data_IF_592449613526
#
_entry.id   IF_592449613526
#
_cell.length_a   1.000
_cell.length_b   1.000
_cell.length_c   1.000
_cell.angle_alpha   90.00
_cell.angle_beta   90.00
_cell.angle_gamma   90.00
#
_symmetry.space_group_name_H-M   'P 1'
#
loop_
_entity.id
_entity.type
_entity.pdbx_description
1 polymer ?
2 non-polymer ?
3 non-polymer ?
4 non-polymer ?
5 non-polymer ?
6 non-polymer ?
7 water ?
#
# COMPACT_ATOMS: atom_id res chain seq x y z
N UNK A 1 -14.68 -9.41 13.22
CA UNK A 1 -14.01 -8.23 13.77
C UNK A 1 -12.63 -8.01 13.14
N UNK A 2 -12.09 -6.81 13.32
CA UNK A 2 -10.72 -6.53 12.98
C UNK A 2 -10.56 -5.73 11.70
N UNK A 3 -9.31 -5.72 11.23
CA UNK A 3 -8.93 -4.94 10.06
C UNK A 3 -9.61 -5.51 8.82
N UNK A 4 -10.14 -4.61 7.99
CA UNK A 4 -10.79 -4.97 6.73
C UNK A 4 -9.83 -4.88 5.55
N UNK A 5 -9.10 -3.78 5.43
CA UNK A 5 -8.30 -3.48 4.25
C UNK A 5 -7.51 -2.21 4.54
N UNK A 6 -6.60 -1.89 3.63
CA UNK A 6 -5.92 -0.61 3.68
C UNK A 6 -6.93 0.51 3.46
N UNK A 7 -6.81 1.57 4.26
CA UNK A 7 -7.80 2.63 4.25
C UNK A 7 -7.37 3.86 3.48
N UNK A 8 -6.20 4.39 3.82
CA UNK A 8 -5.60 5.47 3.04
C UNK A 8 -4.11 5.52 3.32
N UNK A 9 -3.41 6.24 2.45
CA UNK A 9 -2.00 6.55 2.63
C UNK A 9 -1.81 8.06 2.51
N UNK A 10 -1.05 8.64 3.43
CA UNK A 10 -0.77 10.07 3.43
C UNK A 10 0.67 10.30 2.99
N UNK A 11 0.84 10.98 1.86
CA UNK A 11 2.13 11.15 1.22
C UNK A 11 2.58 12.61 1.27
N UNK A 12 3.89 12.81 1.36
CA UNK A 12 4.50 14.12 1.21
C UNK A 12 4.79 14.40 -0.26
N UNK A 13 4.45 15.61 -0.70
CA UNK A 13 4.77 16.05 -2.05
C UNK A 13 5.31 17.48 -1.97
N UNK A 14 6.12 17.83 -2.97
CA UNK A 14 6.75 19.14 -3.02
C UNK A 14 6.08 20.10 -3.99
N UNK A 15 5.26 19.59 -4.90
CA UNK A 15 4.51 20.41 -5.85
C UNK A 15 3.09 19.87 -5.86
N UNK A 16 2.17 20.58 -5.20
CA UNK A 16 0.81 20.06 -5.03
C UNK A 16 0.08 20.01 -6.37
N UNK A 17 0.17 21.07 -7.17
CA UNK A 17 -0.49 21.10 -8.47
C UNK A 17 -0.04 19.93 -9.33
N UNK A 18 1.27 19.71 -9.41
CA UNK A 18 1.79 18.61 -10.23
C UNK A 18 1.38 17.25 -9.66
N UNK A 19 1.37 17.11 -8.33
CA UNK A 19 1.05 15.82 -7.72
C UNK A 19 -0.43 15.49 -7.93
N UNK A 20 -1.33 16.45 -7.66
CA UNK A 20 -2.75 16.24 -7.90
C UNK A 20 -3.00 15.94 -9.38
N UNK A 21 -2.30 16.65 -10.26
CA UNK A 21 -2.39 16.37 -11.70
C UNK A 21 -2.03 14.91 -11.98
N UNK A 22 -1.02 14.39 -11.29
CA UNK A 22 -0.55 13.02 -11.54
C UNK A 22 -1.59 12.00 -11.09
N UNK A 23 -2.09 12.12 -9.86
CA UNK A 23 -2.99 11.10 -9.34
C UNK A 23 -4.35 11.15 -10.03
N UNK A 24 -4.75 12.33 -10.51
CA UNK A 24 -5.98 12.43 -11.28
C UNK A 24 -5.80 11.92 -12.70
N UNK A 25 -4.79 12.42 -13.42
CA UNK A 25 -4.69 12.15 -14.85
C UNK A 25 -4.09 10.78 -15.14
N UNK A 26 -3.12 10.34 -14.34
CA UNK A 26 -2.43 9.08 -14.60
C UNK A 26 -3.18 7.91 -13.99
N UNK A 27 -3.51 8.00 -12.70
CA UNK A 27 -4.18 6.90 -12.01
C UNK A 27 -5.70 6.99 -12.08
N UNK A 28 -6.24 8.14 -12.48
CA UNK A 28 -7.68 8.27 -12.59
C UNK A 28 -8.41 8.55 -11.31
N UNK A 29 -7.71 8.99 -10.27
CA UNK A 29 -8.36 9.33 -9.01
C UNK A 29 -9.13 10.66 -9.16
N UNK A 30 -9.97 10.94 -8.16
CA UNK A 30 -10.73 12.18 -8.11
C UNK A 30 -10.46 12.87 -6.78
N UNK A 31 -10.22 14.18 -6.83
CA UNK A 31 -10.10 14.97 -5.62
C UNK A 31 -11.48 15.13 -4.98
N UNK A 32 -11.57 14.83 -3.68
CA UNK A 32 -12.83 14.96 -2.96
C UNK A 32 -12.87 16.10 -1.96
N UNK A 33 -11.73 16.57 -1.47
CA UNK A 33 -11.70 17.75 -0.59
C UNK A 33 -10.28 18.24 -0.42
N UNK A 34 -10.15 19.48 0.05
CA UNK A 34 -8.88 20.09 0.44
C UNK A 34 -9.10 20.79 1.77
N UNK A 35 -8.30 20.43 2.78
CA UNK A 35 -8.51 21.02 4.09
C UNK A 35 -7.84 22.39 4.18
N UNK A 36 -8.02 23.05 5.31
CA UNK A 36 -7.55 24.43 5.47
C UNK A 36 -6.04 24.54 5.43
N UNK A 37 -5.32 23.43 5.63
CA UNK A 37 -3.86 23.44 5.59
C UNK A 37 -3.30 23.12 4.21
N UNK A 38 -4.15 22.95 3.19
CA UNK A 38 -3.69 22.67 1.85
C UNK A 38 -3.52 21.21 1.51
N UNK A 39 -3.87 20.30 2.42
CA UNK A 39 -3.82 18.88 2.10
C UNK A 39 -4.96 18.52 1.17
N UNK A 40 -4.67 17.66 0.19
CA UNK A 40 -5.64 17.24 -0.82
C UNK A 40 -5.96 15.77 -0.63
N UNK A 41 -7.24 15.43 -0.75
CA UNK A 41 -7.74 14.09 -0.48
C UNK A 41 -8.37 13.52 -1.74
N UNK A 42 -7.94 12.33 -2.14
CA UNK A 42 -8.40 11.71 -3.38
C UNK A 42 -8.87 10.28 -3.12
N UNK A 43 -9.79 9.82 -3.96
CA UNK A 43 -10.29 8.46 -3.92
C UNK A 43 -10.26 7.89 -5.33
N UNK A 44 -10.35 6.56 -5.41
CA UNK A 44 -10.49 5.86 -6.68
C UNK A 44 -11.97 5.61 -6.98
N UNK A 45 -12.25 5.33 -8.26
CA UNK A 45 -13.64 5.23 -8.69
C UNK A 45 -14.36 4.04 -8.05
N UNK A 46 -13.65 2.96 -7.74
CA UNK A 46 -14.28 1.76 -7.20
C UNK A 46 -14.12 1.66 -5.68
N UNK A 47 -13.83 2.77 -5.01
CA UNK A 47 -13.90 2.88 -3.57
C UNK A 47 -15.16 3.65 -3.20
N UNK A 48 -15.70 3.36 -2.02
CA UNK A 48 -16.91 4.02 -1.58
C UNK A 48 -16.68 5.02 -0.45
N UNK A 49 -15.52 5.00 0.20
CA UNK A 49 -15.22 5.96 1.24
C UNK A 49 -14.60 7.24 0.64
N UNK A 50 -14.49 8.26 1.48
CA UNK A 50 -14.22 9.62 1.01
C UNK A 50 -12.88 9.72 0.29
N UNK A 51 -11.86 9.05 0.80
CA UNK A 51 -10.53 9.21 0.22
C UNK A 51 -9.65 8.02 0.63
N UNK A 52 -8.68 7.72 -0.23
CA UNK A 52 -7.65 6.74 0.06
C UNK A 52 -6.24 7.30 -0.05
N UNK A 53 -6.09 8.55 -0.50
CA UNK A 53 -4.79 9.17 -0.67
C UNK A 53 -4.85 10.59 -0.11
N UNK A 54 -3.90 10.94 0.75
CA UNK A 54 -3.72 12.30 1.23
C UNK A 54 -2.40 12.82 0.69
N UNK A 55 -2.44 13.98 0.05
CA UNK A 55 -1.24 14.68 -0.40
C UNK A 55 -1.04 15.89 0.51
N UNK A 56 0.13 15.96 1.15
CA UNK A 56 0.43 17.03 2.09
C UNK A 56 1.61 17.85 1.59
N UNK A 57 1.53 19.18 1.62
CA UNK A 57 2.67 20.00 1.19
C UNK A 57 3.89 19.74 2.05
N UNK A 58 5.05 19.70 1.40
CA UNK A 58 6.29 19.38 2.10
C UNK A 58 7.47 19.86 1.26
N UNK A 59 8.65 19.78 1.85
CA UNK A 59 9.89 20.07 1.13
C UNK A 59 10.63 18.79 0.75
N UNK A 60 9.96 17.64 0.85
CA UNK A 60 10.57 16.36 0.56
C UNK A 60 9.45 15.38 0.21
N UNK A 61 9.86 14.20 -0.26
CA UNK A 61 8.92 13.12 -0.50
C UNK A 61 8.84 12.23 0.73
N UNK A 62 8.09 11.15 0.63
CA UNK A 62 7.96 10.16 1.68
C UNK A 62 6.52 10.01 2.12
N UNK A 63 6.35 9.27 3.21
CA UNK A 63 5.04 8.95 3.75
C UNK A 63 4.86 9.56 5.13
N UNK A 64 3.68 10.13 5.38
CA UNK A 64 3.34 10.59 6.72
C UNK A 64 2.88 9.43 7.59
N UNK A 65 1.82 8.75 7.17
CA UNK A 65 1.34 7.57 7.90
C UNK A 65 0.58 6.68 6.93
N UNK A 66 0.19 5.51 7.44
CA UNK A 66 -0.57 4.51 6.70
C UNK A 66 -1.76 4.14 7.57
N UNK A 67 -2.94 4.06 6.95
CA UNK A 67 -4.18 3.83 7.68
C UNK A 67 -4.90 2.60 7.14
N UNK A 68 -5.41 1.77 8.05
CA UNK A 68 -6.21 0.60 7.73
C UNK A 68 -7.58 0.74 8.38
N UNK A 69 -8.61 0.28 7.67
CA UNK A 69 -9.97 0.37 8.18
C UNK A 69 -10.35 -0.92 8.89
N UNK A 70 -11.04 -0.78 10.01
CA UNK A 70 -11.52 -1.91 10.78
C UNK A 70 -13.04 -1.99 10.65
N UNK A 71 -13.59 -3.14 11.06
CA UNK A 71 -15.00 -3.43 10.80
C UNK A 71 -15.93 -2.56 11.63
N UNK A 72 -15.63 -2.37 12.92
CA UNK A 72 -16.52 -1.64 13.81
C UNK A 72 -15.71 -0.82 14.81
N UNK A 73 -16.37 0.18 15.38
CA UNK A 73 -15.70 1.08 16.32
C UNK A 73 -15.14 0.33 17.52
N UNK A 74 -15.85 -0.69 18.00
CA UNK A 74 -15.38 -1.45 19.16
C UNK A 74 -14.10 -2.22 18.89
N UNK A 75 -13.76 -2.47 17.61
CA UNK A 75 -12.50 -3.14 17.30
C UNK A 75 -11.30 -2.30 17.75
N UNK A 76 -11.45 -0.98 17.74
CA UNK A 76 -10.32 -0.12 18.09
C UNK A 76 -9.89 -0.33 19.54
N UNK A 77 -10.84 -0.46 20.47
CA UNK A 77 -10.46 -0.74 21.86
C UNK A 77 -9.82 -2.11 21.98
N UNK A 78 -10.39 -3.13 21.32
CA UNK A 78 -9.85 -4.48 21.43
C UNK A 78 -8.45 -4.56 20.85
N UNK A 79 -8.25 -3.95 19.67
CA UNK A 79 -6.93 -3.95 19.06
C UNK A 79 -5.94 -3.11 19.86
N UNK A 80 -6.40 -1.96 20.38
CA UNK A 80 -5.55 -1.16 21.25
C UNK A 80 -5.03 -1.97 22.43
N UNK A 81 -5.89 -2.79 23.02
CA UNK A 81 -5.49 -3.60 24.17
C UNK A 81 -4.44 -4.63 23.78
N UNK A 82 -4.64 -5.31 22.65
CA UNK A 82 -3.67 -6.30 22.19
C UNK A 82 -2.34 -5.63 21.85
N UNK A 83 -2.39 -4.52 21.12
CA UNK A 83 -1.18 -3.80 20.72
C UNK A 83 -0.37 -3.41 21.96
N UNK A 84 -1.03 -2.94 23.00
CA UNK A 84 -0.31 -2.48 24.18
C UNK A 84 0.22 -3.62 25.02
N UNK A 85 -0.48 -4.75 25.05
CA UNK A 85 0.06 -5.94 25.71
C UNK A 85 1.34 -6.41 25.02
N UNK A 86 1.46 -6.15 23.72
CA UNK A 86 2.64 -6.54 22.96
C UNK A 86 3.85 -5.67 23.27
N UNK A 87 3.63 -4.48 23.83
CA UNK A 87 4.69 -3.53 24.10
C UNK A 87 4.66 -2.25 23.27
N UNK A 88 3.68 -2.05 22.40
CA UNK A 88 3.59 -0.83 21.59
C UNK A 88 2.60 0.12 22.25
N UNK A 89 3.01 1.38 22.43
CA UNK A 89 2.15 2.39 23.01
C UNK A 89 1.28 3.03 21.94
N UNK A 90 0.02 3.30 22.30
CA UNK A 90 -0.96 3.81 21.36
C UNK A 90 -1.57 5.11 21.89
N UNK A 91 -2.15 5.88 20.96
CA UNK A 91 -2.98 7.02 21.26
C UNK A 91 -4.26 6.94 20.43
N UNK A 92 -5.27 7.68 20.83
CA UNK A 92 -6.55 7.72 20.14
C UNK A 92 -6.84 9.16 19.74
N UNK A 93 -6.63 9.47 18.47
CA UNK A 93 -7.08 10.74 17.91
C UNK A 93 -8.58 10.66 17.69
N UNK A 94 -9.30 11.71 18.09
CA UNK A 94 -10.75 11.59 18.07
C UNK A 94 -11.32 12.04 16.74
N UNK A 95 -12.64 12.04 16.63
CA UNK A 95 -13.32 12.36 15.38
C UNK A 95 -12.92 13.72 14.87
N UNK A 96 -12.76 13.83 13.55
CA UNK A 96 -12.43 15.08 12.92
C UNK A 96 -10.96 15.47 13.00
N UNK A 97 -10.11 14.66 13.62
CA UNK A 97 -8.67 14.89 13.52
C UNK A 97 -8.26 15.04 12.05
N UNK A 98 -8.72 14.11 11.21
CA UNK A 98 -8.76 14.25 9.77
C UNK A 98 -10.19 14.52 9.32
N UNK A 99 -10.39 15.40 8.34
CA UNK A 99 -11.75 15.69 7.88
C UNK A 99 -12.44 14.44 7.34
N UNK A 100 -13.75 14.34 7.60
CA UNK A 100 -14.59 13.23 7.16
C UNK A 100 -14.12 11.88 7.71
N UNK A 101 -13.35 11.89 8.79
CA UNK A 101 -12.75 10.67 9.33
C UNK A 101 -13.07 10.56 10.82
N UNK A 102 -13.49 9.37 11.23
CA UNK A 102 -13.77 9.10 12.63
C UNK A 102 -12.50 9.08 13.45
N UNK A 103 -12.65 8.64 14.70
CA UNK A 103 -11.51 8.53 15.58
C UNK A 103 -10.52 7.49 15.04
N UNK A 104 -9.24 7.68 15.38
CA UNK A 104 -8.17 6.85 14.85
C UNK A 104 -7.25 6.40 15.97
N UNK A 105 -6.97 5.10 16.03
CA UNK A 105 -5.95 4.55 16.91
C UNK A 105 -4.60 4.69 16.23
N UNK A 106 -3.66 5.35 16.90
CA UNK A 106 -2.36 5.68 16.33
C UNK A 106 -1.23 5.02 17.11
N UNK A 107 -0.26 4.51 16.38
CA UNK A 107 0.89 3.83 16.97
C UNK A 107 1.98 3.71 15.92
N UNK A 108 3.18 3.39 16.38
CA UNK A 108 4.33 3.16 15.49
C UNK A 108 4.57 1.67 15.35
N UNK A 109 4.78 1.22 14.11
CA UNK A 109 5.29 -0.12 13.89
C UNK A 109 6.71 -0.22 14.45
N UNK A 110 7.17 -1.44 14.75
CA UNK A 110 8.57 -1.61 15.14
C UNK A 110 9.57 -0.97 14.19
N UNK A 111 9.24 -0.91 12.89
CA UNK A 111 10.11 -0.25 11.93
C UNK A 111 10.07 1.26 12.04
N UNK A 112 9.18 1.82 12.85
CA UNK A 112 9.11 3.24 13.07
C UNK A 112 8.01 3.97 12.30
N UNK A 113 7.38 3.30 11.34
CA UNK A 113 6.31 3.95 10.58
C UNK A 113 5.10 4.19 11.47
N UNK A 114 4.44 5.32 11.25
CA UNK A 114 3.17 5.58 11.93
C UNK A 114 2.05 4.84 11.23
N UNK A 115 1.27 4.08 12.00
CA UNK A 115 0.11 3.38 11.49
C UNK A 115 -1.12 3.83 12.26
N UNK A 116 -2.23 4.00 11.54
CA UNK A 116 -3.50 4.36 12.15
C UNK A 116 -4.56 3.33 11.78
N UNK A 117 -5.49 3.11 12.70
CA UNK A 117 -6.67 2.28 12.47
C UNK A 117 -7.90 3.13 12.70
N UNK A 118 -8.83 3.11 11.74
CA UNK A 118 -10.10 3.81 11.89
C UNK A 118 -11.23 2.86 11.54
N UNK A 119 -12.39 3.11 12.16
CA UNK A 119 -13.60 2.39 11.84
C UNK A 119 -14.57 3.17 10.98
N UNK A 120 -14.52 4.50 11.02
CA UNK A 120 -15.53 5.35 10.42
C UNK A 120 -14.88 6.35 9.47
N UNK A 121 -15.37 6.37 8.23
CA UNK A 121 -14.99 7.38 7.26
C UNK A 121 -16.21 7.68 6.42
N UNK A 122 -16.36 8.94 6.02
CA UNK A 122 -17.57 9.37 5.31
C UNK A 122 -17.79 8.51 4.07
N UNK A 123 -19.00 7.98 3.94
CA UNK A 123 -19.39 7.25 2.74
C UNK A 123 -19.73 8.23 1.62
N UNK A 124 -19.21 7.97 0.42
CA UNK A 124 -19.65 8.71 -0.75
C UNK A 124 -20.07 7.82 -1.91
N UNK A 125 -19.69 6.54 -1.91
CA UNK A 125 -20.10 5.61 -2.95
C UNK A 125 -19.09 5.52 -4.08
N UNK A 126 -19.19 4.41 -4.81
CA UNK A 126 -18.36 4.24 -6.00
C UNK A 126 -18.94 5.03 -7.16
N UNK A 127 -18.12 5.23 -8.19
CA UNK A 127 -18.59 5.99 -9.35
C UNK A 127 -19.54 5.18 -10.24
N UNK A 128 -19.87 3.94 -9.90
CA UNK A 128 -20.86 3.18 -10.67
C UNK A 128 -22.15 2.97 -9.91
N UNK A 129 -22.23 3.32 -8.63
CA UNK A 129 -23.44 3.16 -7.86
C UNK A 129 -23.65 1.71 -7.44
N UNK A 130 -24.80 1.48 -6.79
CA UNK A 130 -25.11 0.17 -6.24
C UNK A 130 -26.51 -0.31 -6.57
N UNK A 131 -27.21 0.35 -7.49
CA UNK A 131 -28.50 -0.11 -7.98
C UNK A 131 -28.35 -0.32 -9.49
N UNK A 132 -28.40 -1.58 -9.92
CA UNK A 132 -28.17 -1.94 -11.31
C UNK A 132 -26.90 -1.31 -11.89
N UNK A 133 -25.76 -1.45 -11.22
CA UNK A 133 -24.57 -0.71 -11.64
C UNK A 133 -23.92 -1.28 -12.90
N UNK A 134 -23.31 -0.38 -13.66
CA UNK A 134 -22.43 -0.78 -14.75
C UNK A 134 -21.14 -1.39 -14.17
N UNK A 135 -20.48 -2.27 -14.93
CA UNK A 135 -19.21 -2.83 -14.43
C UNK A 135 -18.09 -1.80 -14.37
N UNK A 136 -18.16 -0.73 -15.14
CA UNK A 136 -17.19 0.36 -15.09
C UNK A 136 -17.90 1.64 -15.47
N UNK A 137 -17.38 2.81 -15.04
CA UNK A 137 -18.11 4.06 -15.29
C UNK A 137 -17.62 4.80 -16.52
N UNK A 138 -18.51 5.56 -17.17
CA UNK A 138 -18.07 6.40 -18.27
C UNK A 138 -17.25 7.58 -17.75
N UNK A 139 -16.50 8.19 -18.66
CA UNK A 139 -15.63 9.28 -18.24
C UNK A 139 -14.46 8.86 -17.37
N UNK A 140 -14.17 7.56 -17.31
CA UNK A 140 -12.98 7.08 -16.61
C UNK A 140 -11.74 7.73 -17.18
N UNK A 141 -10.81 8.10 -16.31
CA UNK A 141 -9.63 8.86 -16.69
C UNK A 141 -8.37 8.05 -16.46
N UNK A 142 -7.40 8.21 -17.37
CA UNK A 142 -6.10 7.58 -17.19
C UNK A 142 -6.19 6.08 -17.08
N UNK A 143 -5.39 5.52 -16.17
CA UNK A 143 -5.37 4.08 -15.95
C UNK A 143 -6.65 3.55 -15.32
N UNK A 144 -7.48 4.43 -14.76
CA UNK A 144 -8.73 4.00 -14.16
C UNK A 144 -8.54 3.01 -13.03
N UNK A 145 -7.66 3.35 -12.09
CA UNK A 145 -7.40 2.49 -10.95
C UNK A 145 -8.68 2.23 -10.14
N UNK A 146 -8.89 0.96 -9.79
CA UNK A 146 -10.07 0.58 -9.03
C UNK A 146 -10.01 1.10 -7.60
N UNK A 147 -8.92 0.82 -6.89
CA UNK A 147 -8.82 1.12 -5.47
C UNK A 147 -7.35 1.04 -5.06
N UNK A 148 -7.03 1.71 -3.97
CA UNK A 148 -5.75 1.54 -3.31
C UNK A 148 -5.68 0.12 -2.75
N UNK A 149 -4.67 -0.64 -3.18
CA UNK A 149 -4.64 -2.07 -2.97
C UNK A 149 -3.78 -2.49 -1.80
N UNK A 150 -2.56 -1.97 -1.70
CA UNK A 150 -1.63 -2.34 -0.65
C UNK A 150 -0.52 -1.30 -0.61
N UNK A 151 0.39 -1.48 0.34
CA UNK A 151 1.53 -0.60 0.49
C UNK A 151 2.72 -1.44 0.91
N UNK A 152 3.85 -1.25 0.22
CA UNK A 152 5.11 -1.89 0.56
C UNK A 152 5.99 -0.88 1.29
N UNK A 153 6.38 -1.22 2.52
CA UNK A 153 7.19 -0.36 3.36
C UNK A 153 8.61 -0.88 3.41
N UNK A 154 9.57 0.01 3.19
CA UNK A 154 10.96 -0.33 3.43
C UNK A 154 11.22 -0.27 4.93
N UNK A 155 11.79 -1.33 5.49
CA UNK A 155 11.96 -1.46 6.93
C UNK A 155 13.43 -1.62 7.25
N UNK A 156 13.91 -0.82 8.21
CA UNK A 156 15.30 -0.86 8.63
C UNK A 156 15.72 -2.28 8.97
N UNK A 157 16.84 -2.71 8.38
CA UNK A 157 17.30 -4.09 8.52
C UNK A 157 18.82 -4.09 8.53
N UNK A 158 19.40 -4.60 9.62
CA UNK A 158 20.85 -4.72 9.77
C UNK A 158 21.12 -6.03 10.51
N UNK A 159 21.16 -7.14 9.78
CA UNK A 159 21.24 -8.45 10.44
C UNK A 159 22.49 -8.64 11.29
N UNK A 160 23.65 -8.19 10.80
CA UNK A 160 24.87 -8.35 11.59
C UNK A 160 24.90 -7.47 12.83
N UNK A 161 23.89 -6.62 13.04
CA UNK A 161 23.70 -5.90 14.28
C UNK A 161 22.43 -6.31 15.00
N UNK A 162 21.79 -7.39 14.56
CA UNK A 162 20.59 -7.89 15.22
C UNK A 162 19.33 -7.11 14.96
N UNK A 163 19.29 -6.32 13.89
CA UNK A 163 18.14 -5.48 13.58
C UNK A 163 17.46 -6.02 12.33
N UNK A 164 16.20 -6.43 12.46
CA UNK A 164 15.39 -6.83 11.32
C UNK A 164 13.94 -6.45 11.63
N UNK A 165 13.59 -5.22 11.29
CA UNK A 165 12.22 -4.78 11.56
C UNK A 165 11.22 -5.32 10.55
N UNK A 166 11.68 -5.93 9.45
CA UNK A 166 10.77 -6.72 8.62
C UNK A 166 10.20 -7.88 9.42
N UNK A 167 11.06 -8.62 10.11
CA UNK A 167 10.60 -9.71 10.96
C UNK A 167 9.76 -9.19 12.11
N UNK A 168 10.17 -8.07 12.72
CA UNK A 168 9.43 -7.52 13.86
C UNK A 168 8.06 -6.99 13.43
N UNK A 169 8.00 -6.31 12.29
CA UNK A 169 6.70 -5.88 11.76
C UNK A 169 5.83 -7.08 11.43
N UNK A 170 6.42 -8.12 10.83
CA UNK A 170 5.68 -9.32 10.45
C UNK A 170 5.08 -9.99 11.68
N UNK A 171 5.88 -10.16 12.74
CA UNK A 171 5.35 -10.70 13.99
C UNK A 171 4.29 -9.77 14.59
N UNK A 172 4.49 -8.46 14.45
CA UNK A 172 3.57 -7.52 15.06
C UNK A 172 2.19 -7.58 14.42
N UNK A 173 2.11 -7.46 13.09
CA UNK A 173 0.80 -7.40 12.44
C UNK A 173 0.11 -8.75 12.46
N UNK A 174 0.85 -9.85 12.62
CA UNK A 174 0.23 -11.15 12.75
C UNK A 174 -0.34 -11.36 14.16
N UNK A 175 0.46 -11.08 15.18
CA UNK A 175 0.02 -11.39 16.54
C UNK A 175 -1.00 -10.39 17.05
N UNK A 176 -0.85 -9.11 16.71
CA UNK A 176 -1.72 -8.07 17.23
C UNK A 176 -2.88 -7.74 16.30
N UNK A 177 -2.63 -7.66 15.00
CA UNK A 177 -3.65 -7.28 14.04
C UNK A 177 -4.24 -8.47 13.31
N UNK A 178 -3.72 -9.67 13.55
CA UNK A 178 -4.26 -10.92 12.98
C UNK A 178 -4.20 -10.92 11.46
N UNK A 179 -3.19 -10.27 10.88
CA UNK A 179 -2.84 -10.58 9.50
C UNK A 179 -2.27 -12.00 9.43
N UNK A 180 -2.29 -12.58 8.24
CA UNK A 180 -1.61 -13.85 8.02
C UNK A 180 -0.61 -13.72 6.87
N UNK A 181 0.54 -14.37 7.04
CA UNK A 181 1.62 -14.33 6.07
C UNK A 181 1.28 -15.18 4.86
N UNK A 182 1.39 -14.59 3.67
CA UNK A 182 1.09 -15.31 2.43
C UNK A 182 2.35 -15.71 1.67
N UNK A 183 3.37 -14.85 1.66
CA UNK A 183 4.60 -15.07 0.92
C UNK A 183 5.76 -14.39 1.63
N UNK A 184 6.95 -14.95 1.47
CA UNK A 184 8.14 -14.37 2.08
C UNK A 184 9.34 -14.60 1.17
N UNK A 185 10.29 -13.68 1.26
CA UNK A 185 11.60 -13.81 0.61
C UNK A 185 12.62 -14.12 1.70
N UNK A 186 13.34 -15.22 1.56
CA UNK A 186 14.30 -15.67 2.55
C UNK A 186 15.71 -15.50 2.00
N UNK A 187 16.54 -14.77 2.74
CA UNK A 187 17.94 -14.58 2.38
C UNK A 187 18.83 -15.08 3.51
N UNK A 188 20.11 -14.76 3.46
CA UNK A 188 21.04 -15.17 4.48
C UNK A 188 21.37 -16.65 4.36
N UNK A 189 22.07 -17.18 5.37
CA UNK A 189 22.49 -18.59 5.32
C UNK A 189 21.29 -19.53 5.35
N UNK A 190 21.11 -20.27 4.27
CA UNK A 190 20.02 -21.23 4.19
C UNK A 190 18.64 -20.61 4.25
N UNK A 191 18.49 -19.34 3.88
CA UNK A 191 17.21 -18.69 3.99
C UNK A 191 16.76 -18.44 5.41
N UNK A 192 17.70 -18.20 6.33
CA UNK A 192 17.38 -18.02 7.74
C UNK A 192 16.92 -16.61 8.08
N UNK A 193 16.90 -15.70 7.12
CA UNK A 193 16.57 -14.29 7.38
C UNK A 193 15.40 -13.89 6.47
N UNK A 194 14.33 -13.41 7.10
CA UNK A 194 13.21 -12.83 6.36
C UNK A 194 13.59 -11.43 5.90
N UNK A 195 13.70 -11.24 4.58
CA UNK A 195 14.00 -9.93 4.02
C UNK A 195 12.79 -9.25 3.38
N UNK A 196 11.76 -10.01 3.02
CA UNK A 196 10.54 -9.44 2.45
C UNK A 196 9.37 -10.34 2.84
N UNK A 197 8.28 -9.74 3.31
CA UNK A 197 7.08 -10.48 3.68
C UNK A 197 5.84 -9.79 3.12
N UNK A 198 4.84 -10.60 2.79
CA UNK A 198 3.57 -10.13 2.27
C UNK A 198 2.47 -10.72 3.13
N UNK A 199 1.56 -9.87 3.60
CA UNK A 199 0.58 -10.25 4.61
C UNK A 199 -0.79 -9.72 4.22
N UNK A 200 -1.83 -10.44 4.64
CA UNK A 200 -3.18 -10.15 4.18
C UNK A 200 -4.17 -10.19 5.34
N UNK A 201 -5.22 -9.41 5.19
CA UNK A 201 -6.49 -9.58 5.88
C UNK A 201 -7.60 -10.01 4.95
N UNK A 202 -7.63 -9.43 3.74
CA UNK A 202 -8.50 -9.90 2.69
C UNK A 202 -8.03 -11.28 2.20
N UNK A 203 -8.74 -11.83 1.23
CA UNK A 203 -8.28 -13.05 0.55
C UNK A 203 -7.54 -12.74 -0.73
N UNK A 204 -6.85 -11.60 -0.79
CA UNK A 204 -5.90 -11.28 -1.84
C UNK A 204 -4.48 -11.49 -1.33
N UNK A 205 -3.50 -11.64 -2.22
CA UNK A 205 -2.16 -12.02 -1.76
C UNK A 205 -1.54 -11.07 -0.74
N UNK A 206 -1.89 -9.79 -0.74
CA UNK A 206 -1.29 -8.88 0.23
C UNK A 206 -2.06 -7.58 0.34
N UNK A 207 -2.20 -7.12 1.58
CA UNK A 207 -2.70 -5.79 1.89
C UNK A 207 -1.65 -4.91 2.52
N UNK A 208 -0.57 -5.50 3.04
CA UNK A 208 0.60 -4.79 3.51
C UNK A 208 1.80 -5.67 3.20
N UNK A 209 2.96 -5.04 3.04
CA UNK A 209 4.18 -5.80 2.78
C UNK A 209 5.36 -5.01 3.29
N UNK A 210 6.40 -5.74 3.69
CA UNK A 210 7.62 -5.14 4.22
C UNK A 210 8.82 -5.71 3.48
N UNK A 211 9.78 -4.83 3.15
CA UNK A 211 11.02 -5.22 2.51
C UNK A 211 12.17 -4.55 3.24
N UNK A 212 13.26 -5.30 3.42
CA UNK A 212 14.39 -4.76 4.19
C UNK A 212 15.11 -3.65 3.46
N UNK A 213 15.71 -2.76 4.25
CA UNK A 213 16.50 -1.68 3.71
C UNK A 213 17.42 -1.08 4.75
N UNK A 214 18.40 -0.29 4.32
CA UNK A 214 19.28 0.38 5.28
C UNK A 214 18.54 1.32 6.22
N UNK A 215 17.44 1.90 5.77
CA UNK A 215 16.59 2.75 6.59
C UNK A 215 15.14 2.37 6.35
N UNK A 216 14.24 2.95 7.14
CA UNK A 216 12.82 2.75 6.94
C UNK A 216 12.24 3.86 6.07
N UNK A 217 11.25 3.48 5.26
CA UNK A 217 10.65 4.43 4.36
C UNK A 217 9.51 3.82 3.59
N UNK A 218 9.14 4.47 2.49
CA UNK A 218 8.04 4.05 1.65
C UNK A 218 8.59 3.48 0.34
N UNK A 219 8.29 2.22 0.06
CA UNK A 219 8.68 1.71 -1.24
C UNK A 219 7.69 2.12 -2.32
N UNK A 220 6.42 1.81 -2.14
CA UNK A 220 5.39 2.24 -3.07
C UNK A 220 4.01 2.04 -2.46
N UNK A 221 3.04 2.75 -3.01
CA UNK A 221 1.63 2.43 -2.82
C UNK A 221 1.13 1.88 -4.15
N UNK A 222 0.16 0.98 -4.07
CA UNK A 222 -0.26 0.24 -5.24
C UNK A 222 -1.76 0.37 -5.45
N UNK A 223 -2.16 0.33 -6.71
CA UNK A 223 -3.55 0.46 -7.13
C UNK A 223 -3.91 -0.73 -8.00
N UNK A 224 -5.14 -1.23 -7.84
CA UNK A 224 -5.58 -2.44 -8.51
C UNK A 224 -6.11 -2.16 -9.90
N UNK A 225 -5.69 -2.97 -10.86
CA UNK A 225 -6.30 -3.07 -12.18
C UNK A 225 -6.85 -4.48 -12.36
N UNK A 226 -7.79 -4.61 -13.30
CA UNK A 226 -8.43 -5.90 -13.54
C UNK A 226 -7.48 -6.88 -14.22
N UNK A 227 -6.97 -6.52 -15.39
CA UNK A 227 -6.37 -7.47 -16.31
C UNK A 227 -5.01 -6.98 -16.79
N UNK A 228 -4.27 -7.92 -17.40
CA UNK A 228 -3.04 -7.61 -18.10
C UNK A 228 -3.26 -6.56 -19.17
N UNK A 229 -4.43 -6.58 -19.83
CA UNK A 229 -4.73 -5.57 -20.84
C UNK A 229 -4.76 -4.17 -20.23
N UNK A 230 -5.38 -4.02 -19.05
CA UNK A 230 -5.41 -2.71 -18.41
C UNK A 230 -4.02 -2.22 -18.07
N UNK A 231 -3.08 -3.14 -17.84
CA UNK A 231 -1.69 -2.74 -17.62
C UNK A 231 -1.12 -2.13 -18.90
N UNK A 232 -1.46 -2.71 -20.05
CA UNK A 232 -1.06 -2.11 -21.33
C UNK A 232 -1.64 -0.71 -21.47
N UNK A 233 -2.94 -0.56 -21.22
CA UNK A 233 -3.58 0.76 -21.30
C UNK A 233 -2.93 1.74 -20.34
N UNK A 234 -2.64 1.29 -19.11
CA UNK A 234 -2.01 2.16 -18.12
C UNK A 234 -0.63 2.61 -18.60
N UNK A 235 0.15 1.70 -19.18
CA UNK A 235 1.45 2.07 -19.72
C UNK A 235 1.30 3.05 -20.86
N UNK A 236 0.28 2.88 -21.70
CA UNK A 236 -0.01 3.85 -22.75
C UNK A 236 -0.33 5.22 -22.15
N UNK A 237 -1.06 5.24 -21.03
CA UNK A 237 -1.41 6.48 -20.37
C UNK A 237 -0.16 7.18 -19.82
N UNK A 238 0.75 6.41 -19.22
CA UNK A 238 1.95 7.01 -18.65
C UNK A 238 2.81 7.64 -19.74
N UNK A 239 2.87 7.02 -20.91
CA UNK A 239 3.59 7.61 -22.03
C UNK A 239 2.96 8.92 -22.45
N UNK A 240 1.62 8.95 -22.58
CA UNK A 240 0.94 10.18 -22.99
C UNK A 240 1.15 11.31 -22.00
N UNK A 241 1.35 10.99 -20.72
CA UNK A 241 1.53 11.99 -19.67
C UNK A 241 2.99 12.19 -19.28
N UNK A 242 3.93 11.61 -20.03
CA UNK A 242 5.37 11.74 -19.76
C UNK A 242 5.69 11.38 -18.32
N UNK A 243 5.15 10.25 -17.88
CA UNK A 243 5.40 9.74 -16.54
C UNK A 243 6.76 9.06 -16.51
N UNK A 244 7.47 9.18 -15.38
CA UNK A 244 8.76 8.51 -15.22
C UNK A 244 8.52 7.07 -14.79
N UNK A 245 8.89 6.12 -15.63
CA UNK A 245 8.70 4.70 -15.37
C UNK A 245 9.87 4.16 -14.57
N UNK A 246 9.57 3.34 -13.56
CA UNK A 246 10.59 2.59 -12.85
C UNK A 246 10.81 1.22 -13.50
N UNK A 247 9.73 0.47 -13.67
CA UNK A 247 9.76 -0.87 -14.27
C UNK A 247 8.63 -0.98 -15.27
N UNK A 248 8.94 -1.38 -16.50
CA UNK A 248 7.98 -1.53 -17.57
C UNK A 248 7.07 -2.74 -17.30
N UNK A 249 5.97 -2.89 -18.05
CA UNK A 249 5.03 -3.98 -17.78
C UNK A 249 5.67 -5.36 -17.72
N UNK A 250 5.42 -6.06 -16.62
CA UNK A 250 5.93 -7.39 -16.38
C UNK A 250 5.07 -8.04 -15.30
N UNK A 251 5.44 -9.26 -14.90
CA UNK A 251 4.71 -9.98 -13.88
C UNK A 251 5.57 -10.15 -12.64
N UNK A 252 4.92 -10.07 -11.47
CA UNK A 252 5.57 -10.42 -10.21
C UNK A 252 5.56 -11.93 -10.04
N UNK A 253 6.72 -12.50 -9.69
CA UNK A 253 6.73 -13.89 -9.26
C UNK A 253 5.92 -14.08 -8.00
N UNK A 254 6.15 -13.23 -7.00
CA UNK A 254 5.32 -13.19 -5.80
C UNK A 254 3.95 -12.64 -6.17
N UNK A 255 2.89 -13.32 -5.70
CA UNK A 255 1.49 -12.96 -5.89
C UNK A 255 0.96 -13.28 -7.28
N UNK A 256 1.87 -13.47 -8.26
CA UNK A 256 1.56 -13.65 -9.68
C UNK A 256 0.99 -12.41 -10.34
N UNK A 257 0.95 -11.28 -9.65
CA UNK A 257 0.30 -10.09 -10.18
C UNK A 257 1.15 -9.37 -11.19
N UNK A 258 0.55 -8.98 -12.31
CA UNK A 258 1.21 -8.18 -13.32
C UNK A 258 1.24 -6.71 -12.90
N UNK A 259 2.32 -6.02 -13.27
CA UNK A 259 2.66 -4.80 -12.56
C UNK A 259 3.39 -3.79 -13.45
N UNK A 260 3.31 -2.53 -13.03
CA UNK A 260 4.16 -1.44 -13.52
C UNK A 260 4.58 -0.61 -12.33
N UNK A 261 5.86 -0.26 -12.25
CA UNK A 261 6.35 0.70 -11.27
C UNK A 261 6.64 2.02 -11.95
N UNK A 262 6.28 3.12 -11.28
CA UNK A 262 6.49 4.46 -11.81
C UNK A 262 6.45 5.44 -10.64
N UNK A 263 6.77 6.70 -10.93
CA UNK A 263 6.96 7.71 -9.90
C UNK A 263 5.98 8.86 -10.06
N UNK A 264 5.52 9.40 -8.94
CA UNK A 264 4.77 10.65 -8.94
C UNK A 264 5.75 11.80 -9.10
N UNK A 265 5.26 13.03 -9.36
CA UNK A 265 6.20 14.15 -9.61
C UNK A 265 7.10 14.49 -8.43
N UNK A 266 6.83 13.97 -7.23
CA UNK A 266 7.69 14.22 -6.08
C UNK A 266 8.67 13.09 -5.81
N UNK A 267 8.58 11.98 -6.53
CA UNK A 267 9.50 10.87 -6.37
C UNK A 267 8.93 9.67 -5.65
N UNK A 268 7.76 9.77 -5.05
CA UNK A 268 7.12 8.59 -4.46
C UNK A 268 6.79 7.59 -5.55
N UNK A 269 7.00 6.31 -5.25
CA UNK A 269 6.77 5.27 -6.24
C UNK A 269 5.33 4.78 -6.17
N UNK A 270 4.73 4.57 -7.34
CA UNK A 270 3.40 4.01 -7.45
C UNK A 270 3.46 2.71 -8.23
N UNK A 271 2.44 1.88 -8.03
CA UNK A 271 2.32 0.63 -8.78
C UNK A 271 0.89 0.45 -9.24
N UNK A 272 0.73 0.01 -10.49
CA UNK A 272 -0.54 -0.47 -11.00
C UNK A 272 -0.47 -2.00 -11.06
N UNK A 273 -1.27 -2.65 -10.21
CA UNK A 273 -1.23 -4.08 -9.96
C UNK A 273 -2.43 -4.71 -10.64
N UNK A 274 -2.21 -5.79 -11.40
CA UNK A 274 -3.26 -6.43 -12.17
C UNK A 274 -3.55 -7.83 -11.65
N UNK A 275 -4.83 -8.11 -11.41
CA UNK A 275 -5.29 -9.46 -11.18
C UNK A 275 -5.34 -9.84 -9.72
N UNK A 276 -6.17 -10.84 -9.43
CA UNK A 276 -6.18 -11.44 -8.09
C UNK A 276 -4.87 -12.18 -7.82
N UNK A 277 -4.38 -12.93 -8.80
CA UNK A 277 -3.21 -13.77 -8.59
C UNK A 277 -3.61 -15.13 -8.04
N UNK A 278 -3.98 -15.17 -6.78
CA UNK A 278 -4.56 -16.37 -6.20
C UNK A 278 -5.43 -15.95 -5.02
N UNK A 279 -6.24 -16.90 -4.55
CA UNK A 279 -7.06 -16.68 -3.37
C UNK A 279 -6.21 -16.95 -2.14
N UNK A 280 -5.85 -15.89 -1.41
CA UNK A 280 -5.10 -16.07 -0.18
C UNK A 280 -6.00 -16.68 0.89
N UNK A 281 -5.46 -17.66 1.62
CA UNK A 281 -6.22 -18.44 2.59
C UNK A 281 -5.34 -18.76 3.78
N UNK A 282 -5.95 -18.77 4.98
CA UNK A 282 -5.19 -19.01 6.20
C UNK A 282 -4.64 -20.43 6.29
N UNK A 283 -5.21 -21.38 5.55
CA UNK A 283 -4.68 -22.72 5.49
C UNK A 283 -3.76 -22.95 4.30
N UNK A 284 -3.51 -21.91 3.50
CA UNK A 284 -2.60 -22.04 2.36
C UNK A 284 -1.15 -22.01 2.84
N UNK A 285 -0.29 -22.87 2.30
CA UNK A 285 1.14 -22.81 2.64
C UNK A 285 1.72 -21.45 2.28
N UNK A 286 2.65 -21.00 3.10
CA UNK A 286 3.36 -19.76 2.82
C UNK A 286 4.30 -19.97 1.63
N UNK A 287 4.13 -19.18 0.59
CA UNK A 287 5.03 -19.25 -0.55
C UNK A 287 6.40 -18.70 -0.16
N UNK A 288 7.43 -19.51 -0.30
CA UNK A 288 8.78 -19.12 0.07
C UNK A 288 9.62 -18.90 -1.18
N UNK A 289 10.27 -17.74 -1.27
CA UNK A 289 11.22 -17.43 -2.33
C UNK A 289 12.61 -17.36 -1.74
N UNK A 290 13.58 -17.98 -2.40
CA UNK A 290 14.94 -18.04 -1.90
C UNK A 290 15.84 -17.01 -2.59
N UNK A 291 17.01 -16.79 -1.99
CA UNK A 291 17.89 -15.71 -2.46
C UNK A 291 18.41 -15.97 -3.86
N UNK A 292 18.67 -17.22 -4.23
CA UNK A 292 19.15 -17.49 -5.58
C UNK A 292 18.11 -17.13 -6.64
N UNK A 293 16.82 -17.29 -6.32
CA UNK A 293 15.74 -16.86 -7.18
C UNK A 293 15.12 -15.53 -6.73
N UNK A 294 15.92 -14.68 -6.08
CA UNK A 294 15.41 -13.41 -5.57
C UNK A 294 14.94 -12.49 -6.68
N UNK A 295 15.57 -12.57 -7.86
CA UNK A 295 15.18 -11.69 -8.95
C UNK A 295 13.81 -12.04 -9.52
N UNK A 296 13.55 -13.34 -9.72
CA UNK A 296 12.27 -13.78 -10.26
C UNK A 296 11.12 -13.52 -9.29
N UNK A 297 11.40 -13.40 -7.99
CA UNK A 297 10.34 -13.15 -7.02
C UNK A 297 9.71 -11.78 -7.21
N UNK A 298 10.47 -10.80 -7.69
CA UNK A 298 9.99 -9.44 -7.88
C UNK A 298 9.66 -9.17 -9.34
N UNK A 299 10.59 -9.48 -10.24
CA UNK A 299 10.42 -9.30 -11.68
C UNK A 299 10.57 -10.67 -12.32
N UNK A 300 9.44 -11.36 -12.51
CA UNK A 300 9.48 -12.77 -12.86
C UNK A 300 9.99 -13.00 -14.27
N UNK A 301 9.65 -12.10 -15.21
CA UNK A 301 9.96 -12.36 -16.61
C UNK A 301 11.46 -12.28 -16.91
N UNK A 302 12.20 -11.45 -16.17
CA UNK A 302 13.62 -11.28 -16.43
C UNK A 302 14.52 -12.01 -15.44
N UNK A 303 14.03 -12.26 -14.23
CA UNK A 303 14.90 -12.77 -13.17
C UNK A 303 15.97 -11.80 -12.76
N UNK A 304 15.77 -10.51 -13.03
CA UNK A 304 16.76 -9.46 -12.83
C UNK A 304 16.18 -8.44 -11.85
N UNK A 305 16.66 -8.48 -10.61
CA UNK A 305 16.25 -7.51 -9.60
C UNK A 305 16.81 -6.14 -9.97
N UNK A 306 15.94 -5.21 -10.35
CA UNK A 306 16.39 -3.90 -10.78
C UNK A 306 17.18 -3.23 -9.66
N UNK A 307 18.29 -2.55 -9.98
CA UNK A 307 18.96 -1.73 -8.97
C UNK A 307 18.07 -0.63 -8.41
N UNK A 308 17.05 -0.21 -9.15
CA UNK A 308 16.15 0.83 -8.67
C UNK A 308 15.16 0.30 -7.64
N UNK A 309 14.74 -0.97 -7.76
CA UNK A 309 13.82 -1.55 -6.79
C UNK A 309 14.44 -1.58 -5.39
N UNK A 310 15.75 -1.79 -5.30
CA UNK A 310 16.42 -1.98 -4.02
C UNK A 310 17.26 -0.79 -3.59
N UNK A 311 17.32 0.28 -4.39
CA UNK A 311 18.07 1.48 -4.04
C UNK A 311 17.24 2.75 -3.96
N UNK A 312 16.09 2.81 -4.61
CA UNK A 312 15.34 4.05 -4.76
C UNK A 312 14.04 3.95 -3.97
N UNK A 313 13.88 4.82 -2.97
CA UNK A 313 12.63 4.96 -2.24
C UNK A 313 12.63 6.30 -1.53
N UNK A 314 11.50 6.62 -0.90
CA UNK A 314 11.31 7.94 -0.30
C UNK A 314 11.00 7.86 1.20
X LIG B 1 -4.77 -6.63 -1.37
X LIG C 1 3.18 -3.79 -4.75
X LIG D 1 5.05 -4.81 -5.03
X LIG D 1 4.97 -6.20 -5.15
X LIG D 1 6.11 -6.99 -5.13
X LIG D 1 7.35 -6.42 -4.97
X LIG D 1 6.01 -8.36 -5.25
X LIG D 1 4.76 -8.95 -5.41
X LIG D 1 3.61 -8.16 -5.43
X LIG D 1 3.72 -6.78 -5.31
X LIG D 1 2.58 -5.97 -5.33
X LIG E 1 15.42 -9.22 15.27
X LIG E 1 14.91 -8.88 16.53
X LIG E 1 15.68 -10.73 15.20
X LIG E 1 15.98 -11.11 13.89
X LIG E 1 17.21 -10.63 13.41
X LIG E 1 17.74 -11.54 12.29
X LIG E 1 16.66 -12.06 11.56
X LIG F 1 13.16 9.17 -5.87
X LIG F 1 14.18 8.98 -4.90
X LIG F 1 13.75 9.05 -7.28
X LIG F 1 12.70 8.95 -8.24
X LIG G 1 1.94 7.46 19.24
X LIG G 1 2.31 6.88 20.50
X LIG G 1 3.16 7.57 18.33
X LIG G 1 2.84 8.40 17.21
#
# INVERSE_FOLDING_TARGET
>A
MGVLRIGHASLKVMDMDAAVRHYENVLGMKTTMKDKAGNVYLKCWDEWDKYSVILTPSDQAGMNHLAYKVEKEADLEALQQKIEAWGVKTTMLDEGTLPSTGRMLQFKLPSGHEMRLYASKEFVGTDVGNINPDPWPDGLKGAGAHWLDHCLLVCEMNPEAGINTVADNTRFVTECLDFFLTEQVLVGPGGSIQATTFLARTTTPHDIAFVGGPTSGLHHIAFFLDSWHDVLKAADVMAKNKVRIDVAPTRHGITRGETIYFFDPSGNRNETFAGLGYLAQRDRPVTTWTEDQLGSAIFYHTGYLEPSFTDVYT
>B hetero
1 CA CA
>C hetero
1 FE FE
>D hetero
1 3FA O1 C1 C3 F1 C5 C6 C4 C2 O2
>E hetero
1 PEG C1 O1 C2 O2 C3 C4 O4
>F hetero
1 EDO C1 O1 C2 O2
>G hetero
1 EDO C1 O1 C2 O2
#
